data_IF_216855067443
#
_entry.id   IF_216855067443
#
_cell.length_a   1.000
_cell.length_b   1.000
_cell.length_c   1.000
_cell.angle_alpha   90.00
_cell.angle_beta   90.00
_cell.angle_gamma   90.00
#
_symmetry.space_group_name_H-M   'P 1'
#
loop_
_entity.id
_entity.type
_entity.pdbx_description
1 polymer ?
#
# COMPACT_ATOMS: atom_id res chain seq x y z
N UNK A 1 23.05 16.76 32.55
CA UNK A 1 23.40 17.20 30.82
C UNK A 1 23.71 16.43 29.58
N UNK A 2 22.99 15.67 29.47
CA UNK A 2 23.51 14.65 27.97
C UNK A 2 24.25 15.60 26.87
N UNK A 3 25.29 14.79 27.13
CA UNK A 3 26.69 15.66 25.87
C UNK A 3 26.00 16.10 24.55
N UNK A 4 26.59 17.84 24.46
CA UNK A 4 25.96 18.41 23.12
C UNK A 4 26.16 17.48 21.85
N UNK A 5 27.08 16.33 22.00
CA UNK A 5 27.80 15.36 21.20
C UNK A 5 26.22 14.39 20.98
N UNK A 6 25.70 14.07 21.89
CA UNK A 6 24.46 13.51 21.96
C UNK A 6 23.28 13.97 21.41
N UNK A 7 22.95 14.95 21.82
CA UNK A 7 21.55 16.04 21.10
C UNK A 7 22.18 15.87 19.37
N UNK A 8 23.32 16.05 18.92
CA UNK A 8 23.53 16.00 17.78
C UNK A 8 23.32 14.83 17.25
N UNK A 9 23.45 14.03 17.62
CA UNK A 9 23.25 12.63 17.42
C UNK A 9 21.98 12.14 16.95
N UNK A 10 21.32 12.87 17.94
CA UNK A 10 19.82 12.35 18.06
C UNK A 10 19.03 13.17 16.99
N UNK A 11 19.19 14.24 16.41
CA UNK A 11 18.90 15.17 15.19
C UNK A 11 19.05 14.31 14.19
N UNK A 12 20.35 14.17 14.38
CA UNK A 12 20.79 13.14 12.92
C UNK A 12 19.80 11.85 12.12
N UNK A 13 19.95 11.20 13.65
CA UNK A 13 18.68 10.07 13.38
C UNK A 13 17.44 10.34 13.19
N UNK A 14 17.24 11.55 13.67
CA UNK A 14 15.63 11.64 13.59
C UNK A 14 15.52 12.17 11.90
N UNK A 15 16.70 13.37 11.24
CA UNK A 15 16.53 13.14 9.97
C UNK A 15 16.74 12.19 9.49
N UNK A 16 17.40 11.12 9.40
CA UNK A 16 17.38 10.18 8.50
C UNK A 16 16.14 8.99 8.70
N UNK A 17 15.73 8.96 10.03
CA UNK A 17 14.41 8.43 10.01
C UNK A 17 13.22 8.85 9.23
N UNK A 18 13.13 10.38 9.03
CA UNK A 18 12.25 11.42 8.37
C UNK A 18 12.54 11.01 6.74
N UNK A 19 13.98 10.99 6.58
CA UNK A 19 13.90 10.73 5.10
C UNK A 19 13.47 9.38 4.72
N UNK A 20 14.05 8.11 5.59
CA UNK A 20 13.70 6.84 5.14
C UNK A 20 11.98 6.91 5.00
N UNK A 21 11.23 7.69 5.32
CA UNK A 21 9.81 7.92 5.43
C UNK A 21 9.25 8.55 4.21
N UNK A 22 10.08 9.33 3.72
CA UNK A 22 9.69 10.06 2.23
C UNK A 22 9.93 8.65 0.77
N UNK A 23 10.68 8.09 1.25
CA UNK A 23 11.24 7.22 -0.13
C UNK A 23 10.26 5.68 0.42
N UNK A 24 9.39 6.32 1.54
CA UNK A 24 8.69 4.78 1.87
C UNK A 24 7.93 4.12 0.79
N UNK A 25 6.97 4.83 0.03
CA UNK A 25 6.40 3.95 -1.06
C UNK A 25 6.45 3.53 -2.03
N UNK A 26 7.85 4.01 -2.68
CA UNK A 26 8.06 3.48 -3.70
C UNK A 26 8.90 2.27 -3.58
N UNK A 27 9.19 2.05 -2.04
CA UNK A 27 10.23 0.69 -1.48
C UNK A 27 9.37 -0.22 -0.82
N UNK A 28 8.31 0.37 -0.67
CA UNK A 28 7.19 -0.94 0.07
C UNK A 28 6.89 -1.28 -1.45
N UNK A 29 6.89 -0.94 -3.04
CA UNK A 29 6.07 -1.61 -3.59
C UNK A 29 7.33 -2.63 -4.47
N UNK A 30 8.78 -2.20 -3.99
CA UNK A 30 10.22 -2.72 -4.68
C UNK A 30 10.07 -3.96 -3.60
N UNK A 31 9.54 -3.73 -2.57
CA UNK A 31 9.99 -5.32 -1.47
C UNK A 31 8.69 -6.24 -1.35
N UNK A 32 7.09 -5.52 -2.04
CA UNK A 32 5.75 -6.22 -1.69
C UNK A 32 5.76 -7.41 -2.11
N UNK A 33 6.24 -8.45 -3.44
CA UNK A 33 6.41 -9.30 -3.52
C UNK A 33 7.03 -10.82 -2.91
N UNK A 34 8.19 -10.14 -1.94
CA UNK A 34 8.73 -10.92 -1.45
C UNK A 34 8.09 -11.09 -0.08
N UNK A 35 7.24 -9.80 0.09
CA UNK A 35 6.71 -9.68 1.78
C UNK A 35 5.75 -10.90 1.75
N UNK A 36 4.69 -10.77 0.54
CA UNK A 36 3.48 -11.06 0.14
C UNK A 36 3.95 -12.98 0.10
N UNK A 37 5.34 -13.14 -0.78
CA UNK A 37 5.92 -14.66 -1.06
C UNK A 37 5.81 -15.57 1.20
N UNK A 38 6.91 -14.27 1.88
CA UNK A 38 6.79 -15.04 2.86
C UNK A 38 5.65 -14.79 4.29
N UNK A 39 4.59 -14.17 4.04
CA UNK A 39 3.64 -14.62 4.60
C UNK A 39 2.38 -15.54 4.14
N UNK A 40 2.70 -15.88 2.80
CA UNK A 40 2.09 -17.16 2.35
C UNK A 40 3.46 -18.65 2.68
N UNK A 41 4.24 -18.30 3.12
CA UNK A 41 4.89 -19.57 2.98
C UNK A 41 4.86 -20.62 4.41
N UNK A 42 3.78 -19.35 5.36
CA UNK A 42 3.51 -19.49 6.54
C UNK A 42 2.15 -20.51 6.62
N UNK A 43 1.29 -20.26 5.36
CA UNK A 43 -0.29 -21.16 5.15
C UNK A 43 0.16 -22.55 4.36
N UNK A 44 1.26 -22.52 3.19
CA UNK A 44 0.90 -23.37 2.26
C UNK A 44 2.46 -23.86 1.57
N UNK A 45 2.57 -25.18 1.63
CA UNK A 45 4.07 -25.29 0.93
C UNK A 45 3.98 -25.70 -0.34
N UNK A 46 4.97 -24.75 -1.17
CA UNK A 46 5.17 -25.09 -2.26
C UNK A 46 5.70 -25.65 -2.99
N UNK A 47 5.38 -26.84 -4.07
CA UNK A 47 6.70 -27.29 -4.70
C UNK A 47 7.73 -26.50 -6.41
N UNK A 48 8.68 -26.49 -6.61
CA UNK A 48 9.34 -25.34 -7.58
C UNK A 48 8.40 -24.98 -8.15
N UNK A 49 7.85 -25.74 -9.18
CA UNK A 49 6.59 -25.47 -10.21
C UNK A 49 5.98 -24.66 -9.70
N UNK A 50 5.19 -24.83 -8.38
CA UNK A 50 3.96 -23.52 -7.89
C UNK A 50 4.74 -22.82 -7.42
N UNK A 51 6.02 -22.63 -6.47
CA UNK A 51 6.46 -21.58 -6.81
C UNK A 51 6.49 -20.38 -7.84
N UNK A 52 7.43 -20.98 -8.87
CA UNK A 52 7.75 -20.51 -10.32
C UNK A 52 6.12 -19.20 -10.64
N UNK A 53 4.93 -20.06 -10.60
CA UNK A 53 3.76 -19.91 -11.15
C UNK A 53 3.24 -18.92 -10.22
N UNK A 54 3.87 -19.07 -8.92
CA UNK A 54 3.02 -17.99 -8.02
C UNK A 54 3.96 -16.72 -8.13
N UNK A 55 5.37 -16.55 -8.39
CA UNK A 55 6.21 -15.24 -8.37
C UNK A 55 5.73 -14.85 -9.95
N UNK A 56 5.91 -15.67 -11.04
CA UNK A 56 4.50 -14.31 -12.15
C UNK A 56 3.87 -14.04 -11.61
N UNK A 57 2.19 -14.73 -11.16
CA UNK A 57 1.45 -14.21 -10.68
C UNK A 57 1.28 -12.87 -9.73
N UNK A 58 2.12 -13.04 -9.12
CA UNK A 58 2.23 -11.65 -8.02
C UNK A 58 3.34 -10.42 -8.66
N UNK A 59 3.88 -10.65 -9.27
CA UNK A 59 4.59 -10.21 -10.45
C UNK A 59 3.45 -8.90 -10.74
N UNK A 60 2.96 -9.79 -12.03
CA UNK A 60 1.83 -9.48 -12.98
C UNK A 60 0.41 -8.53 -11.99
N UNK A 61 0.23 -9.17 -10.56
CA UNK A 61 -0.84 -8.55 -9.81
C UNK A 61 -0.37 -7.18 -9.83
N UNK A 62 0.86 -7.04 -9.07
CA UNK A 62 1.33 -6.33 -8.44
C UNK A 62 1.30 -5.08 -9.69
N UNK A 63 2.16 -5.19 -10.71
CA UNK A 63 1.86 -4.28 -11.89
C UNK A 63 0.93 -3.57 -12.82
N UNK A 64 -0.30 -4.92 -12.70
CA UNK A 64 -1.81 -4.62 -12.62
C UNK A 64 -2.21 -3.81 -11.68
N UNK A 65 -1.98 -4.01 -10.50
CA UNK A 65 -2.51 -3.01 -8.93
C UNK A 65 -2.05 -1.50 -8.95
N UNK A 66 -0.85 -1.50 -9.59
CA UNK A 66 0.04 -0.22 -9.64
C UNK A 66 -0.71 0.69 -10.97
N UNK A 67 -1.01 0.14 -11.99
CA UNK A 67 -1.35 1.04 -13.07
C UNK A 67 -2.57 0.97 -13.00
N UNK A 68 -3.58 0.52 -12.37
CA UNK A 68 -5.13 0.48 -12.51
C UNK A 68 -5.63 0.92 -11.66
N UNK A 69 -5.29 0.65 -10.67
CA UNK A 69 -6.31 0.13 -8.90
C UNK A 69 -5.75 1.02 -8.05
N UNK A 70 -4.71 1.75 -7.88
CA UNK A 70 -3.91 2.51 -7.24
C UNK A 70 -4.19 3.56 -7.65
N UNK A 71 -4.25 4.03 -9.15
CA UNK A 71 -5.19 5.65 -9.62
C UNK A 71 -6.44 5.84 -9.19
N UNK A 72 -6.81 4.45 -9.13
CA UNK A 72 -8.71 4.56 -9.11
C UNK A 72 -8.87 5.18 -7.13
N UNK A 73 -8.19 4.36 -6.38
CA UNK A 73 -8.12 4.88 -5.20
C UNK A 73 -7.87 6.48 -4.90
N UNK A 74 -6.82 6.77 -5.37
CA UNK A 74 -5.75 8.24 -5.34
C UNK A 74 -7.43 8.94 -5.48
N UNK A 75 -8.24 8.85 -7.11
CA UNK A 75 -8.67 9.26 -7.17
C UNK A 75 -10.27 9.71 -6.00
N UNK A 76 -10.63 8.21 -5.82
CA UNK A 76 -11.54 8.29 -4.82
C UNK A 76 -11.73 8.97 -3.36
N UNK A 77 -10.03 9.07 -2.79
CA UNK A 77 -9.73 9.49 -1.66
C UNK A 77 -9.78 11.10 -1.63
N UNK A 78 -9.52 11.56 -2.74
CA UNK A 78 -9.24 13.02 -2.99
C UNK A 78 -10.79 13.63 -3.55
N UNK A 79 -11.26 12.37 -3.92
CA UNK A 79 -12.78 12.94 -4.04
C UNK A 79 -13.87 13.36 -2.91
N UNK A 80 -13.20 12.23 -1.91
CA UNK A 80 -13.90 12.08 -0.31
C UNK A 80 -13.36 13.71 0.42
N UNK A 81 -11.86 14.07 0.24
CA UNK A 81 -11.44 14.57 1.33
C UNK A 81 -11.74 16.39 0.33
N UNK A 82 -12.50 16.05 -0.79
CA UNK A 82 -12.91 17.71 -1.00
C UNK A 82 -14.31 17.67 -0.40
N UNK A 83 -15.12 16.57 -0.66
CA UNK A 83 -16.14 16.52 -0.17
C UNK A 83 -16.10 16.66 1.94
N UNK A 84 -15.30 16.44 2.33
CA UNK A 84 -14.79 16.61 4.17
C UNK A 84 -14.60 18.19 3.82
N UNK A 85 -13.46 18.80 3.00
CA UNK A 85 -13.41 20.19 2.88
C UNK A 85 -14.00 20.91 2.24
N UNK A 86 -15.28 20.80 2.08
CA UNK A 86 -16.47 21.63 1.86
C UNK A 86 -17.46 21.42 2.26
N UNK A 87 -17.68 20.41 3.77
CA UNK A 87 -18.39 20.32 4.88
C UNK A 87 -19.90 19.90 4.16
N UNK A 88 -19.75 18.64 2.94
CA UNK A 88 -20.62 18.01 2.20
C UNK A 88 -20.94 16.54 2.77
N UNK A 89 -20.06 15.83 3.95
CA UNK A 89 -20.76 14.60 4.06
C UNK A 89 -21.76 14.81 4.58
N UNK A 90 -22.39 14.00 3.94
CA UNK A 90 -24.07 13.71 4.26
C UNK A 90 -23.71 11.83 4.81
N UNK A 91 -24.84 11.37 5.34
CA UNK A 91 -24.35 9.76 5.56
C UNK A 91 -25.03 9.20 4.28
N UNK A 92 -25.55 9.83 3.12
CA UNK A 92 -25.66 9.38 1.50
C UNK A 92 -24.49 9.02 0.75
N UNK A 93 -23.62 10.48 1.31
CA UNK A 93 -22.42 10.53 0.83
C UNK A 93 -21.26 9.49 1.59
N UNK A 94 -21.50 9.54 2.72
CA UNK A 94 -20.31 8.66 3.21
C UNK A 94 -20.77 7.16 2.88
N UNK A 95 -21.75 6.59 2.65
CA UNK A 95 -22.66 5.22 2.13
C UNK A 95 -21.85 5.47 0.91
N UNK A 96 -21.67 6.15 -0.29
CA UNK A 96 -21.50 6.05 -1.04
C UNK A 96 -20.14 6.22 -1.50
N UNK A 97 -19.20 6.72 -0.68
CA UNK A 97 -17.42 6.19 -0.84
C UNK A 97 -16.83 5.35 0.25
N UNK A 98 -18.43 4.59 0.92
CA UNK A 98 -17.71 3.18 1.53
C UNK A 98 -18.06 2.02 0.29
N UNK A 99 -18.98 2.31 0.04
CA UNK A 99 -19.52 1.32 -0.96
C UNK A 99 -18.43 1.17 -2.05
N UNK A 100 -17.91 2.40 -2.76
CA UNK A 100 -16.92 2.65 -3.81
C UNK A 100 -15.43 1.91 -2.90
N UNK A 101 -14.80 2.32 -1.88
CA UNK A 101 -14.03 1.67 -0.78
C UNK A 101 -14.24 0.04 -1.00
N UNK A 102 -15.39 -0.73 -0.76
CA UNK A 102 -15.33 -2.02 -0.54
C UNK A 102 -15.34 -2.61 -2.30
N UNK A 103 -15.94 -1.92 -3.43
CA UNK A 103 -16.11 -2.28 -4.62
C UNK A 103 -14.66 -2.95 -5.03
N UNK A 104 -13.43 -1.76 -4.86
CA UNK A 104 -12.38 -1.62 -5.28
C UNK A 104 -11.26 -2.71 -4.18
N UNK A 105 -11.84 -3.34 -3.13
CA UNK A 105 -11.37 -4.09 -2.21
C UNK A 105 -11.26 -5.65 -2.97
N UNK A 106 -13.04 -5.64 -3.42
CA UNK A 106 -13.10 -7.03 -4.10
C UNK A 106 -12.66 -7.46 -5.08
N UNK A 107 -12.20 -6.56 -5.97
CA UNK A 107 -11.19 -6.96 -7.39
C UNK A 107 -9.62 -7.21 -7.10
N UNK A 108 -9.22 -6.59 -6.13
CA UNK A 108 -8.21 -7.16 -5.80
C UNK A 108 -7.70 -8.36 -4.86
N UNK A 109 -9.09 -8.99 -4.40
CA UNK A 109 -9.79 -10.23 -3.46
C UNK A 109 -10.02 -11.46 -4.83
N UNK A 110 -10.33 -10.90 -6.16
CA UNK A 110 -9.72 -11.75 -6.96
C UNK A 110 -8.89 -12.19 -7.73
N UNK A 111 -7.79 -11.42 -7.22
CA UNK A 111 -6.05 -11.33 -7.75
C UNK A 111 -6.87 -11.01 -9.52
N UNK A 112 -7.41 -10.09 -9.18
CA UNK A 112 -7.16 -9.78 -11.24
C UNK A 112 -5.94 -9.69 -12.11
N UNK A 113 -5.63 -10.69 -12.82
CA UNK A 113 -6.32 -10.55 -13.95
C UNK A 113 -7.25 -11.37 -14.89
N UNK A 114 -7.91 -11.46 -15.77
CA UNK A 114 -7.75 -11.65 -17.00
C UNK A 114 -6.77 -11.27 -17.44
#
# INVERSE_FOLDING_TARGET
MLSSRLRGHLLIILVLLTCVSACSTKMSYYFIDWAIKWQLDDYVELNDKQQQALDAAIAEFILWHQAHELPKYNQQLNALKANIGQRQLTADRWHYHSEQGKQSFIIILTLSPA
#
